data_IF_785789844438
#
_entry.id   IF_785789844438
#
_cell.length_a   1.000
_cell.length_b   1.000
_cell.length_c   1.000
_cell.angle_alpha   90.00
_cell.angle_beta   90.00
_cell.angle_gamma   90.00
#
_symmetry.space_group_name_H-M   'P 1'
#
loop_
_entity.id
_entity.type
_entity.pdbx_description
1 polymer ?
#
# COMPACT_ATOMS: atom_id res chain seq x y z
N UNK A 1 5.05 21.76 -0.04
CA UNK A 1 5.62 20.66 -0.50
C UNK A 1 5.99 20.52 0.37
N UNK A 2 5.96 20.20 1.64
CA UNK A 2 6.29 19.36 2.87
C UNK A 2 6.04 17.55 2.96
N UNK A 3 4.89 17.70 2.58
CA UNK A 3 3.75 17.03 3.18
C UNK A 3 3.83 16.27 1.96
N UNK A 4 4.25 16.15 0.60
CA UNK A 4 4.52 14.71 -0.29
C UNK A 4 5.77 13.93 -0.07
N UNK A 5 7.17 14.96 0.99
CA UNK A 5 8.24 14.07 1.20
C UNK A 5 7.83 13.80 2.54
N UNK A 6 6.90 14.14 3.44
CA UNK A 6 6.52 12.96 4.68
C UNK A 6 5.69 12.09 4.23
N UNK A 7 4.88 12.12 3.11
CA UNK A 7 4.08 10.66 2.66
C UNK A 7 5.24 9.54 2.33
N UNK A 8 5.74 10.07 1.26
CA UNK A 8 7.12 9.24 0.85
C UNK A 8 8.20 9.01 2.00
N UNK A 9 8.59 9.50 2.87
CA UNK A 9 8.82 8.86 4.29
C UNK A 9 7.92 8.09 5.19
N UNK A 10 6.49 8.26 5.31
CA UNK A 10 6.10 7.58 6.04
C UNK A 10 5.61 6.31 5.13
N UNK A 11 5.47 5.79 4.02
CA UNK A 11 5.24 4.82 2.91
C UNK A 11 6.67 4.10 3.10
N UNK A 12 7.52 4.97 3.25
CA UNK A 12 9.01 3.54 3.45
C UNK A 12 8.85 2.89 4.92
N UNK A 13 8.19 3.82 5.59
CA UNK A 13 8.24 3.44 7.29
C UNK A 13 7.66 2.84 7.81
N UNK A 14 6.20 2.63 7.19
CA UNK A 14 5.53 1.59 6.87
C UNK A 14 5.66 0.01 6.23
N UNK A 15 6.40 0.61 5.07
CA UNK A 15 7.15 -0.55 4.18
C UNK A 15 8.47 -1.79 4.81
N UNK A 16 8.89 -0.65 5.33
CA UNK A 16 10.24 -1.51 5.54
C UNK A 16 9.83 -2.02 7.50
N UNK A 17 9.18 -1.56 8.13
CA UNK A 17 8.35 -1.85 9.80
C UNK A 17 8.04 -3.58 9.21
N UNK A 18 6.98 -3.49 8.14
CA UNK A 18 6.27 -4.42 7.79
C UNK A 18 7.46 -5.62 7.33
N UNK A 19 7.90 -5.10 6.39
CA UNK A 19 9.10 -6.26 6.16
C UNK A 19 10.00 -6.77 7.47
N UNK A 20 10.52 -6.06 8.63
CA UNK A 20 11.25 -6.46 9.56
C UNK A 20 10.71 -7.27 10.26
N UNK A 21 9.00 -7.03 10.58
CA UNK A 21 7.92 -7.85 11.54
C UNK A 21 7.78 -8.76 10.82
N UNK A 22 7.23 -8.95 9.60
CA UNK A 22 6.26 -9.65 8.99
C UNK A 22 7.14 -9.66 7.83
N UNK A 23 8.69 -10.74 7.72
CA UNK A 23 8.81 -11.27 6.22
C UNK A 23 8.25 -12.08 5.62
N UNK A 24 7.31 -13.58 6.59
CA UNK A 24 6.79 -14.41 6.04
C UNK A 24 5.58 -14.10 5.19
N UNK A 25 5.07 -13.36 5.90
CA UNK A 25 3.54 -12.54 5.95
C UNK A 25 3.96 -12.03 4.44
N UNK A 26 4.88 -11.33 3.98
CA UNK A 26 4.98 -10.42 3.03
C UNK A 26 5.63 -11.42 1.91
N UNK A 27 6.37 -12.42 2.42
CA UNK A 27 6.50 -13.65 1.24
C UNK A 27 5.33 -14.57 0.68
N UNK A 28 4.64 -14.98 1.39
CA UNK A 28 3.50 -15.53 0.72
C UNK A 28 1.98 -14.43 0.13
N UNK A 29 2.09 -13.01 0.68
CA UNK A 29 1.34 -12.04 0.04
C UNK A 29 1.48 -12.09 -1.43
N UNK A 30 2.69 -11.83 -1.51
CA UNK A 30 3.91 -11.62 -3.01
C UNK A 30 3.29 -12.85 -3.64
N UNK A 31 3.40 -14.25 -3.31
CA UNK A 31 3.12 -15.73 -4.22
C UNK A 31 1.64 -15.44 -4.42
N UNK A 32 0.36 -14.82 -3.66
CA UNK A 32 -0.23 -15.08 -3.79
C UNK A 32 -0.70 -14.13 -4.85
N UNK A 33 0.17 -12.37 -5.06
CA UNK A 33 -0.04 -11.81 -6.04
C UNK A 33 0.29 -12.40 -7.46
N UNK A 34 1.55 -13.03 -7.33
CA UNK A 34 1.80 -13.83 -8.56
C UNK A 34 0.63 -15.16 -9.54
N UNK A 35 -0.04 -15.42 -8.46
CA UNK A 35 -0.95 -16.25 -8.98
C UNK A 35 -2.61 -15.71 -9.19
N UNK A 36 -2.68 -14.23 -9.06
CA UNK A 36 -3.97 -13.79 -9.36
C UNK A 36 -3.74 -13.26 -10.71
N UNK A 37 -5.13 -13.53 -11.33
CA UNK A 37 -5.20 -12.68 -12.63
C UNK A 37 -5.21 -11.30 -12.79
N UNK A 38 -4.12 -10.83 -14.20
CA UNK A 38 -3.73 -9.34 -13.90
C UNK A 38 -5.25 -8.07 -14.00
N UNK A 39 -6.48 -8.94 -14.22
CA UNK A 39 -7.74 -8.11 -14.38
C UNK A 39 -7.48 -7.78 -12.79
N UNK A 40 -8.21 -8.77 -11.32
CA UNK A 40 -8.11 -8.89 -10.61
C UNK A 40 -6.90 -7.53 -9.41
N UNK A 41 -5.96 -8.32 -9.58
CA UNK A 41 -4.51 -7.21 -9.27
C UNK A 41 -5.29 -5.86 -9.57
N UNK A 42 -5.64 -4.97 -10.72
CA UNK A 42 -5.70 -3.81 -11.30
C UNK A 42 -6.97 -3.26 -9.99
N UNK A 43 -7.83 -4.00 -10.08
CA UNK A 43 -9.41 -4.32 -9.32
C UNK A 43 -8.64 -3.60 -7.87
N UNK A 44 -8.32 -4.49 -7.24
CA UNK A 44 -8.12 -4.66 -6.56
C UNK A 44 -6.86 -3.20 -5.85
N UNK A 45 -6.12 -3.31 -7.11
CA UNK A 45 -4.78 -2.01 -6.09
C UNK A 45 -5.54 -0.71 -6.76
N UNK A 46 -6.90 -0.79 -7.68
CA UNK A 46 -7.90 1.02 -8.11
C UNK A 46 -8.43 0.82 -7.02
N UNK A 47 -8.89 -0.02 -6.15
CA UNK A 47 -9.75 -0.01 -4.75
C UNK A 47 -9.13 0.58 -3.78
N UNK A 48 -7.69 0.27 -3.39
CA UNK A 48 -6.79 0.66 -2.90
C UNK A 48 -6.10 2.32 -2.75
N UNK A 49 -6.02 2.38 -3.91
CA UNK A 49 -5.67 3.87 -4.40
C UNK A 49 -6.95 5.00 -4.18
N UNK A 50 -8.26 4.35 -4.46
CA UNK A 50 -9.46 5.31 -4.20
C UNK A 50 -9.94 5.62 -2.56
N UNK A 51 -9.67 4.17 -1.64
CA UNK A 51 -9.85 4.21 -0.12
C UNK A 51 -8.59 5.19 -0.15
N UNK A 52 -7.25 5.05 -0.57
CA UNK A 52 -6.42 6.35 0.17
C UNK A 52 -6.46 7.66 -0.01
N UNK A 53 -7.18 8.14 -1.46
CA UNK A 53 -7.59 8.95 -1.73
C UNK A 53 -8.87 9.78 -0.82
N UNK A 54 -9.91 9.23 -0.87
CA UNK A 54 -10.94 9.06 0.37
C UNK A 54 -10.45 9.63 1.96
N UNK A 55 -9.26 8.58 2.25
CA UNK A 55 -8.70 9.05 3.87
C UNK A 55 -8.21 10.45 3.36
N UNK A 56 -6.88 10.32 2.64
CA UNK A 56 -6.93 11.62 2.58
C UNK A 56 -7.62 13.51 2.69
N UNK A 57 -8.29 12.92 1.90
CA UNK A 57 -9.35 13.96 1.42
C UNK A 57 -10.07 13.94 2.91
N UNK A 58 -10.72 12.85 3.98
CA UNK A 58 -11.32 13.25 4.80
C UNK A 58 -10.47 13.74 6.08
N UNK A 59 -8.74 13.40 6.03
CA UNK A 59 -8.39 13.79 6.30
C UNK A 59 -8.01 15.69 7.01
N UNK A 60 -7.66 15.66 5.14
CA UNK A 60 -7.08 17.19 5.06
C UNK A 60 -8.43 17.91 4.64
N UNK A 61 -9.45 17.46 4.78
CA UNK A 61 -10.81 18.32 4.31
C UNK A 61 -10.80 19.20 5.25
#
# INVERSE_FOLDING_TARGET
MNDLYTALGLVLVIEGVIYALFPDGMQRAMSQMQEMPPGALRLAGLGAAIIGVIVVWAVRG
#
